data_IF_579283777919
#
_entry.id   IF_579283777919
#
_cell.length_a   1.000
_cell.length_b   1.000
_cell.length_c   1.000
_cell.angle_alpha   90.00
_cell.angle_beta   90.00
_cell.angle_gamma   90.00
#
_symmetry.space_group_name_H-M   'P 1'
#
loop_
_entity.id
_entity.type
_entity.pdbx_description
1 polymer ?
#
# COMPACT_ATOMS: atom_id res chain seq x y z
N UNK A 1 53.00 8.92 37.43
CA UNK A 1 53.71 10.04 36.74
C UNK A 1 52.64 10.01 35.34
N UNK A 2 52.25 11.15 35.42
CA UNK A 2 50.79 11.95 34.50
C UNK A 2 51.25 11.71 32.95
N UNK A 3 49.72 11.42 32.62
CA UNK A 3 49.41 11.82 30.88
C UNK A 3 48.36 12.19 31.17
N UNK A 4 48.06 13.30 30.72
CA UNK A 4 46.87 14.27 29.89
C UNK A 4 46.51 14.00 29.16
N UNK A 5 45.57 13.50 28.64
CA UNK A 5 44.50 13.74 27.01
C UNK A 5 43.60 14.78 26.93
N UNK A 6 44.11 15.83 26.21
CA UNK A 6 43.64 17.05 25.81
C UNK A 6 42.26 16.61 24.32
N UNK A 7 41.14 16.89 24.76
CA UNK A 7 39.69 17.45 24.14
C UNK A 7 40.24 18.80 23.59
N UNK A 8 40.44 18.56 22.20
CA UNK A 8 39.98 19.23 21.06
C UNK A 8 38.34 19.51 20.71
N UNK A 9 37.97 20.80 21.51
CA UNK A 9 36.00 21.24 21.30
C UNK A 9 36.11 22.07 19.93
N UNK A 10 36.40 21.61 18.92
CA UNK A 10 35.92 22.92 17.27
C UNK A 10 34.38 22.97 17.46
N UNK A 11 34.15 23.83 18.06
CA UNK A 11 32.49 24.98 17.94
C UNK A 11 33.19 25.81 16.87
N UNK A 12 32.11 25.35 15.67
CA UNK A 12 31.71 25.89 14.54
C UNK A 12 30.21 26.34 14.41
N UNK A 13 30.21 27.74 14.92
CA UNK A 13 28.96 28.43 14.71
C UNK A 13 28.64 28.65 13.12
N UNK A 14 27.54 28.50 12.43
CA UNK A 14 26.81 29.65 12.06
C UNK A 14 25.62 29.02 11.31
N UNK A 15 24.47 29.98 11.03
CA UNK A 15 23.14 29.24 11.18
C UNK A 15 22.35 29.25 9.59
N UNK A 16 21.37 28.52 9.39
CA UNK A 16 20.50 29.14 8.03
C UNK A 16 19.28 28.07 8.21
N UNK A 17 18.27 28.65 8.64
CA UNK A 17 16.77 28.77 8.79
C UNK A 17 16.29 28.53 7.43
N UNK A 18 16.00 27.61 7.29
CA UNK A 18 14.69 27.45 6.45
C UNK A 18 13.30 27.07 6.71
N UNK A 19 12.89 27.95 7.12
CA UNK A 19 11.41 27.69 7.19
C UNK A 19 10.62 26.68 6.13
N UNK A 20 10.14 25.34 6.28
CA UNK A 20 9.14 24.78 5.31
C UNK A 20 7.97 24.92 6.22
N UNK A 21 6.68 25.21 5.60
CA UNK A 21 5.63 25.27 5.94
C UNK A 21 4.81 23.97 6.93
N UNK A 22 3.92 24.02 8.00
CA UNK A 22 3.29 23.29 8.83
C UNK A 22 2.14 23.12 7.41
N UNK A 23 2.07 22.16 6.59
CA UNK A 23 0.92 22.06 5.61
C UNK A 23 -0.41 20.76 6.98
N UNK A 24 -0.48 21.81 7.92
CA UNK A 24 -2.06 21.02 8.17
C UNK A 24 -2.97 20.21 7.77
N UNK A 25 -2.75 19.35 7.38
CA UNK A 25 -4.05 18.31 6.83
C UNK A 25 -4.87 17.72 7.82
N UNK A 26 -5.68 18.84 8.69
CA UNK A 26 -6.56 18.41 8.56
C UNK A 26 -8.18 18.01 7.73
N UNK A 27 -8.32 16.45 7.72
CA UNK A 27 -9.86 16.35 7.21
C UNK A 27 -11.26 17.20 7.91
N UNK A 28 -12.19 17.74 7.23
CA UNK A 28 -13.23 18.16 7.70
C UNK A 28 -13.92 17.50 7.99
N UNK A 29 -13.99 16.97 9.14
CA UNK A 29 -15.19 16.48 10.10
C UNK A 29 -16.11 17.34 10.47
N UNK A 30 -17.40 17.18 9.62
CA UNK A 30 -18.53 18.13 9.75
C UNK A 30 -18.85 18.26 11.35
N UNK A 31 -19.03 19.62 11.44
CA UNK A 31 -19.09 20.02 12.70
C UNK A 31 -20.50 20.22 13.50
N UNK A 32 -21.20 19.21 13.32
CA UNK A 32 -22.57 18.85 13.68
C UNK A 32 -22.99 18.56 14.79
N UNK A 33 -22.26 17.73 15.52
CA UNK A 33 -22.70 17.25 16.75
C UNK A 33 -21.64 17.14 18.00
N UNK A 34 -21.31 17.51 18.13
CA UNK A 34 -20.02 17.99 19.80
C UNK A 34 -20.32 19.20 20.13
N UNK A 35 -21.83 20.11 20.57
CA UNK A 35 -21.95 20.40 21.65
C UNK A 35 -23.32 19.79 22.38
N UNK A 36 -23.05 19.17 23.43
CA UNK A 36 -23.90 19.11 24.15
C UNK A 36 -23.17 18.37 25.98
N UNK A 37 -21.54 17.86 25.58
CA UNK A 37 -21.23 17.17 26.74
C UNK A 37 -20.20 17.82 27.34
N UNK A 38 -20.65 19.19 28.54
CA UNK A 38 -19.42 19.42 29.33
C UNK A 38 -20.88 20.78 29.97
N UNK A 39 -21.29 20.48 30.76
CA UNK A 39 -21.58 21.23 31.90
C UNK A 39 -22.48 20.05 33.10
N UNK A 40 -21.82 19.78 34.02
CA UNK A 40 -22.88 19.39 35.52
C UNK A 40 -21.67 18.86 36.48
N UNK A 41 -21.30 19.16 36.98
CA UNK A 41 -20.73 18.70 38.77
C UNK A 41 -22.01 19.12 39.40
N UNK A 42 -22.07 17.82 39.99
CA UNK A 42 -22.98 17.81 41.24
C UNK A 42 -22.88 16.73 42.24
N UNK A 43 -22.82 16.49 43.25
CA UNK A 43 -22.50 15.92 44.34
C UNK A 43 -23.74 14.69 44.44
N UNK A 44 -22.63 13.75 45.27
CA UNK A 44 -24.19 13.02 45.45
C UNK A 44 -24.62 12.98 46.79
N UNK A 45 -25.45 12.42 46.67
CA UNK A 45 -27.17 12.17 48.05
C UNK A 45 -27.49 11.10 48.05
N UNK A 46 -27.24 10.10 48.91
CA UNK A 46 -27.89 9.17 49.93
C UNK A 46 -28.98 8.48 49.09
N UNK A 47 -28.70 6.71 48.29
CA UNK A 47 -29.66 6.05 48.11
C UNK A 47 -30.44 5.64 48.99
N UNK A 48 -31.63 6.13 49.17
CA UNK A 48 -32.41 5.01 50.09
C UNK A 48 -32.90 3.31 49.15
N UNK A 49 -32.55 2.27 49.47
CA UNK A 49 -32.82 0.93 48.94
C UNK A 49 -33.99 0.75 49.03
N UNK A 50 -35.01 0.73 48.16
CA UNK A 50 -36.57 0.32 48.00
C UNK A 50 -36.53 -1.21 47.45
N UNK A 51 -36.41 -1.99 48.45
CA UNK A 51 -36.74 -3.86 48.03
C UNK A 51 -38.02 -3.61 47.53
N UNK A 52 -37.34 -4.36 46.25
CA UNK A 52 -38.74 -4.41 45.17
C UNK A 52 -38.99 -5.93 45.55
N UNK A 53 -40.22 -6.26 46.43
CA UNK A 53 -40.65 -8.19 46.13
C UNK A 53 -40.85 -8.86 45.10
N UNK A 54 -40.71 -10.24 44.86
CA UNK A 54 -41.51 -10.30 43.79
C UNK A 54 -43.18 -10.43 43.47
N UNK A 55 -42.94 -10.50 42.50
CA UNK A 55 -44.51 -10.00 41.51
C UNK A 55 -44.77 -11.44 41.54
N UNK A 56 -45.85 -11.84 42.00
CA UNK A 56 -46.83 -12.89 42.04
C UNK A 56 -47.53 -12.69 40.06
N UNK A 57 -47.30 -13.34 39.26
CA UNK A 57 -48.27 -13.38 38.22
C UNK A 57 -49.79 -13.71 39.13
N UNK A 58 -50.68 -13.49 38.76
CA UNK A 58 -52.15 -13.37 38.89
C UNK A 58 -53.04 -14.27 37.59
N UNK A 59 -52.65 -15.71 37.79
CA UNK A 59 -53.34 -16.74 36.36
C UNK A 59 -54.18 -16.38 35.70
N UNK A 60 -54.17 -16.43 34.58
CA UNK A 60 -55.26 -16.70 33.40
C UNK A 60 -56.59 -17.04 33.71
N UNK A 61 -57.86 -16.20 34.07
CA UNK A 61 -58.57 -16.95 34.04
C UNK A 61 -59.88 -16.70 32.94
N UNK A 62 -59.78 -17.27 32.33
CA UNK A 62 -60.72 -17.88 31.30
C UNK A 62 -62.28 -17.69 31.22
N UNK A 63 -62.76 -16.75 31.89
CA UNK A 63 -64.21 -16.26 31.83
C UNK A 63 -64.68 -14.96 31.53
N UNK A 64 -65.19 -14.76 30.14
CA UNK A 64 -65.52 -13.38 29.97
C UNK A 64 -66.35 -13.43 28.58
N UNK A 65 -67.56 -14.68 28.69
CA UNK A 65 -68.29 -14.11 27.31
C UNK A 65 -69.47 -13.79 27.96
N UNK A 66 -69.95 -12.60 28.21
CA UNK A 66 -71.54 -12.34 28.50
C UNK A 66 -71.40 -10.13 28.66
N UNK A 67 -72.44 -10.03 28.23
CA UNK A 67 -72.82 -8.49 28.24
C UNK A 67 -72.10 -7.35 26.54
N UNK A 68 -73.48 -8.15 25.32
CA UNK A 68 -73.49 -7.20 24.56
C UNK A 68 -75.47 -7.37 24.36
N UNK A 69 -75.67 -6.70 25.65
CA UNK A 69 -76.72 -6.90 25.63
C UNK A 69 -77.40 -4.79 25.38
N UNK A 70 -77.92 -5.16 24.57
CA UNK A 70 -78.89 -3.74 24.11
C UNK A 70 -80.63 -3.91 24.80
N UNK A 71 -80.86 -2.82 25.19
CA UNK A 71 -82.34 -2.45 25.51
C UNK A 71 -83.24 -2.54 25.36
N UNK A 72 -84.00 -3.55 26.27
CA UNK A 72 -85.66 -3.54 26.73
C UNK A 72 -86.46 -3.28 24.88
N UNK A 73 -87.44 -4.44 25.15
CA UNK A 73 -88.71 -5.08 25.21
C UNK A 73 -89.43 -6.18 25.49
N UNK A 74 -90.33 -6.00 26.59
CA UNK A 74 -90.89 -6.86 27.20
C UNK A 74 -92.10 -7.60 26.51
N UNK A 75 -91.76 -8.51 25.46
CA UNK A 75 -93.31 -8.91 24.80
C UNK A 75 -93.24 -10.99 25.46
N UNK A 76 -93.92 -11.43 25.75
CA UNK A 76 -94.36 -12.94 26.09
C UNK A 76 -94.42 -13.67 24.83
N UNK A 77 -93.77 -14.77 24.39
CA UNK A 77 -94.11 -15.91 23.58
C UNK A 77 -92.65 -17.08 23.56
N UNK A 78 -93.23 -18.20 23.40
CA UNK A 78 -92.20 -19.17 23.65
C UNK A 78 -91.08 -19.65 22.23
N UNK A 79 -90.20 -19.83 22.14
CA UNK A 79 -89.44 -21.65 21.89
C UNK A 79 -89.01 -20.44 19.98
N UNK A 80 -88.10 -19.94 20.06
CA UNK A 80 -87.40 -20.59 18.57
C UNK A 80 -85.67 -20.48 19.23
N UNK A 81 -84.66 -21.21 19.15
CA UNK A 81 -83.40 -20.98 19.77
C UNK A 81 -82.87 -20.59 18.48
N UNK A 82 -81.89 -19.52 18.59
CA UNK A 82 -81.38 -19.08 17.43
C UNK A 82 -79.98 -19.25 17.81
N UNK A 83 -79.46 -20.43 17.31
CA UNK A 83 -78.01 -20.63 16.84
C UNK A 83 -77.94 -19.55 15.66
N UNK A 84 -77.79 -18.36 15.86
CA UNK A 84 -77.19 -17.53 15.12
C UNK A 84 -75.98 -16.76 16.15
N UNK A 85 -74.90 -17.46 16.09
CA UNK A 85 -73.48 -17.13 16.76
C UNK A 85 -73.32 -15.99 15.32
N UNK A 86 -73.63 -14.46 16.04
CA UNK A 86 -72.94 -13.73 15.48
C UNK A 86 -71.67 -13.39 16.00
N UNK A 87 -70.85 -13.39 15.03
CA UNK A 87 -69.24 -13.58 14.74
C UNK A 87 -69.30 -12.37 15.02
N UNK A 88 -68.67 -12.03 16.30
CA UNK A 88 -67.94 -10.61 16.98
C UNK A 88 -66.78 -10.16 15.98
N UNK A 89 -66.77 -9.62 14.58
CA UNK A 89 -65.85 -8.98 13.95
C UNK A 89 -64.86 -8.09 14.56
N UNK A 90 -63.70 -8.34 14.80
CA UNK A 90 -62.68 -7.67 15.43
C UNK A 90 -61.78 -7.21 14.20
N UNK A 91 -61.49 -6.02 14.47
CA UNK A 91 -60.50 -5.69 13.46
C UNK A 91 -58.63 -6.36 13.96
N UNK A 92 -57.84 -6.75 13.12
CA UNK A 92 -56.48 -7.10 13.07
C UNK A 92 -55.66 -5.57 13.52
N UNK A 93 -54.97 -6.42 14.81
CA UNK A 93 -54.15 -5.76 15.63
C UNK A 93 -52.69 -5.01 14.16
N UNK A 94 -52.08 -3.66 14.71
CA UNK A 94 -51.08 -3.19 13.68
C UNK A 94 -49.66 -3.88 14.20
N UNK A 95 -49.44 -3.89 12.63
CA UNK A 95 -47.75 -4.88 12.31
C UNK A 95 -46.99 -3.58 13.22
N UNK A 96 -46.77 -3.64 13.88
CA UNK A 96 -45.41 -2.57 14.44
C UNK A 96 -44.15 -3.75 15.26
N UNK A 97 -43.02 -2.29 15.56
CA UNK A 97 -42.08 -3.26 15.63
C UNK A 97 -42.29 -3.47 17.26
N UNK A 98 -42.48 -4.80 17.61
CA UNK A 98 -42.85 -4.92 19.05
C UNK A 98 -41.56 -4.41 20.37
N UNK A 99 -40.79 -3.61 19.63
CA UNK A 99 -39.35 -3.26 20.52
C UNK A 99 -39.57 -1.61 21.01
N UNK A 100 -40.75 -1.16 19.89
CA UNK A 100 -40.62 0.16 19.96
C UNK A 100 -41.98 0.74 20.45
N UNK A 101 -42.99 -0.62 20.26
CA UNK A 101 -44.25 -0.04 20.57
C UNK A 101 -45.00 -1.26 21.07
N UNK A 102 -45.80 -0.48 22.26
CA UNK A 102 -46.65 -1.45 22.59
C UNK A 102 -47.62 -1.47 22.21
N UNK A 103 -48.09 -2.50 22.05
CA UNK A 103 -49.77 -2.77 21.06
C UNK A 103 -50.69 -3.96 21.56
N UNK A 104 -50.22 -4.19 22.88
CA UNK A 104 -51.27 -5.20 23.65
C UNK A 104 -52.36 -4.93 24.15
N UNK A 105 -53.09 -3.73 23.81
CA UNK A 105 -54.26 -3.18 23.71
C UNK A 105 -55.30 -3.28 22.47
N UNK A 106 -54.52 -3.44 21.31
CA UNK A 106 -54.84 -3.82 19.96
C UNK A 106 -55.05 -5.27 19.52
N UNK A 107 -55.02 -6.05 19.85
CA UNK A 107 -54.31 -7.43 19.83
C UNK A 107 -56.07 -7.96 19.34
N UNK A 108 -57.24 -7.61 20.02
CA UNK A 108 -58.69 -7.63 19.94
C UNK A 108 -59.75 -6.55 20.02
N UNK A 109 -59.60 -5.49 18.95
CA UNK A 109 -60.79 -4.10 18.67
C UNK A 109 -61.91 -4.40 18.48
N UNK A 110 -63.02 -4.90 18.95
CA UNK A 110 -64.47 -4.92 18.27
C UNK A 110 -64.90 -3.52 17.29
N UNK A 111 -65.66 -3.87 16.24
CA UNK A 111 -65.76 -3.07 15.57
C UNK A 111 -66.31 -2.13 16.05
N UNK A 112 -65.94 -0.32 15.52
CA UNK A 112 -65.99 0.90 16.07
C UNK A 112 -65.52 1.10 17.55
N UNK A 113 -64.97 0.05 18.19
CA UNK A 113 -64.05 -0.07 18.81
C UNK A 113 -62.46 0.88 18.94
N UNK A 114 -61.90 1.34 20.01
CA UNK A 114 -60.66 2.01 19.59
C UNK A 114 -59.50 1.21 20.93
N UNK A 115 -57.90 0.91 20.56
CA UNK A 115 -57.18 0.78 21.60
C UNK A 115 -56.03 1.76 21.33
N UNK A 116 -55.02 1.88 22.36
CA UNK A 116 -53.77 2.96 22.67
C UNK A 116 -52.72 2.06 22.05
N UNK A 117 -51.91 2.64 21.11
CA UNK A 117 -50.55 2.33 20.92
C UNK A 117 -49.81 2.92 21.43
N UNK A 118 -48.74 2.69 22.70
CA UNK A 118 -47.78 3.34 23.39
C UNK A 118 -46.15 3.48 23.14
N UNK A 119 -45.62 4.50 23.62
CA UNK A 119 -44.44 3.48 23.10
C UNK A 119 -43.89 2.54 24.27
N UNK A 120 -43.15 1.61 23.84
CA UNK A 120 -42.60 0.57 24.74
C UNK A 120 -40.91 1.00 25.20
N UNK A 121 -41.04 0.80 26.74
CA UNK A 121 -39.86 1.49 27.27
C UNK A 121 -38.64 0.98 26.51
N UNK A 122 -37.75 1.76 26.56
CA UNK A 122 -37.14 3.08 27.00
C UNK A 122 -37.62 4.04 26.37
N UNK A 123 -38.56 4.20 25.38
CA UNK A 123 -39.22 4.86 23.80
C UNK A 123 -39.84 6.10 24.95
N UNK A 124 -39.78 7.25 24.65
CA UNK A 124 -40.61 8.19 25.35
C UNK A 124 -41.84 8.94 23.84
N UNK A 125 -42.91 9.23 24.30
CA UNK A 125 -43.75 9.65 23.23
C UNK A 125 -44.87 9.27 23.96
N UNK A 126 -45.90 10.97 23.09
CA UNK A 126 -47.53 10.36 23.17
C UNK A 126 -47.98 9.18 22.42
N UNK A 127 -48.77 8.95 23.42
CA UNK A 127 -49.57 7.56 22.76
C UNK A 127 -50.68 7.72 21.91
N UNK A 128 -50.90 7.18 20.56
CA UNK A 128 -51.64 7.20 19.73
C UNK A 128 -52.87 6.39 19.69
N UNK A 129 -53.92 6.96 19.56
CA UNK A 129 -55.59 5.69 19.71
C UNK A 129 -55.38 5.29 18.21
N UNK A 130 -55.78 4.12 18.30
CA UNK A 130 -56.14 3.35 16.88
C UNK A 130 -57.35 2.99 16.77
N UNK A 131 -58.23 3.53 15.68
CA UNK A 131 -59.72 3.07 15.74
C UNK A 131 -60.38 2.10 14.72
N UNK A 132 -60.98 1.20 15.03
CA UNK A 132 -61.56 0.13 14.81
C UNK A 132 -63.11 0.71 13.57
N UNK A 133 -62.77 0.94 12.25
CA UNK A 133 -63.82 1.47 11.65
C UNK A 133 -65.28 0.72 11.61
N UNK A 134 -66.37 1.70 12.05
CA UNK A 134 -67.67 1.61 12.01
C UNK A 134 -68.21 0.89 10.44
N UNK A 135 -67.60 0.43 9.44
CA UNK A 135 -67.70 0.20 8.39
C UNK A 135 -68.58 -1.38 8.33
N UNK A 136 -70.13 -1.35 8.43
CA UNK A 136 -70.29 -2.97 7.67
C UNK A 136 -70.26 -2.93 6.72
N UNK A 137 -68.97 -3.83 6.40
CA UNK A 137 -69.89 -4.76 5.02
C UNK A 137 -68.59 -6.08 5.17
N UNK A 138 -68.79 -7.51 6.01
CA UNK A 138 -68.37 -8.98 5.65
C UNK A 138 -67.56 -9.32 5.23
N UNK A 139 -66.08 -8.53 5.03
CA UNK A 139 -64.32 -9.05 5.16
C UNK A 139 -64.17 -9.37 6.43
N UNK A 140 -64.09 -10.35 6.66
CA UNK A 140 -62.86 -10.97 7.74
C UNK A 140 -61.46 -9.98 7.60
N UNK A 141 -61.56 -9.24 8.67
CA UNK A 141 -59.81 -8.53 9.26
C UNK A 141 -59.93 -6.91 8.46
N UNK A 142 -60.83 -6.15 8.98
CA UNK A 142 -60.35 -4.83 8.40
C UNK A 142 -59.07 -4.35 9.85
N UNK A 143 -58.50 -3.73 9.07
CA UNK A 143 -56.97 -3.17 9.71
C UNK A 143 -57.36 -2.14 10.50
N UNK A 144 -57.18 -1.74 11.88
CA UNK A 144 -56.76 -0.85 12.42
C UNK A 144 -56.79 0.68 11.96
N UNK A 145 -57.46 1.63 11.79
CA UNK A 145 -57.15 2.89 11.62
C UNK A 145 -55.91 3.95 12.06
N UNK A 146 -54.83 4.12 12.22
CA UNK A 146 -54.38 4.79 13.05
C UNK A 146 -52.91 5.70 12.52
N UNK A 147 -52.34 6.62 13.52
CA UNK A 147 -51.30 6.94 12.97
C UNK A 147 -49.99 6.72 13.98
N UNK A 148 -48.75 6.32 13.76
CA UNK A 148 -47.69 6.03 14.23
C UNK A 148 -47.57 7.30 15.45
N UNK A 149 -47.36 6.68 16.64
CA UNK A 149 -46.81 7.52 17.45
C UNK A 149 -45.28 7.68 17.45
N UNK A 150 -44.78 8.89 17.71
CA UNK A 150 -43.37 9.67 17.22
C UNK A 150 -42.58 8.71 18.67
N UNK A 151 -42.09 7.51 18.91
CA UNK A 151 -41.58 7.23 19.82
C UNK A 151 -39.87 7.90 19.48
N UNK A 152 -39.36 8.67 20.66
CA UNK A 152 -38.03 8.99 20.84
C UNK A 152 -36.94 8.30 22.04
N UNK A 153 -36.33 7.71 21.58
CA UNK A 153 -35.49 6.75 22.72
C UNK A 153 -34.87 7.75 23.73
N UNK A 154 -35.84 7.62 25.08
CA UNK A 154 -35.35 8.32 26.32
C UNK A 154 -33.87 8.52 26.71
N UNK A 155 -32.91 8.37 26.05
CA UNK A 155 -31.50 8.59 25.91
C UNK A 155 -31.14 9.60 25.40
N UNK A 156 -32.30 10.61 24.75
CA UNK A 156 -32.01 12.28 24.78
C UNK A 156 -32.15 13.11 26.15
N UNK A 157 -32.76 12.47 27.34
CA UNK A 157 -33.78 13.14 28.37
C UNK A 157 -32.37 12.81 29.97
N UNK A 158 -31.44 12.72 29.59
CA UNK A 158 -30.31 12.68 30.59
C UNK A 158 -30.72 11.70 32.04
N UNK A 159 -31.71 11.15 31.79
CA UNK A 159 -32.53 9.94 32.98
C UNK A 159 -32.17 8.53 32.98
N UNK A 160 -31.68 8.18 31.75
CA UNK A 160 -31.89 6.31 30.88
C UNK A 160 -30.21 6.27 30.83
N UNK A 161 -29.79 5.48 32.22
CA UNK A 161 -28.48 4.34 31.63
C UNK A 161 -29.07 3.83 30.80
N UNK A 162 -28.15 3.68 29.64
CA UNK A 162 -28.20 2.57 29.08
C UNK A 162 -27.01 1.78 29.33
N UNK A 163 -27.41 0.34 30.20
CA UNK A 163 -26.54 -1.10 30.58
C UNK A 163 -25.80 -1.24 29.56
N UNK A 164 -24.53 -1.98 30.00
CA UNK A 164 -23.71 -1.78 29.58
C UNK A 164 -23.80 -3.29 29.29
N UNK A 165 -23.10 -4.54 28.34
CA UNK A 165 -23.32 -5.70 28.30
C UNK A 165 -22.95 -6.36 29.85
N UNK A 166 -23.25 -7.59 29.46
CA UNK A 166 -22.93 -8.45 30.65
C UNK A 166 -21.32 -8.72 30.47
N UNK A 167 -20.96 -8.75 29.91
CA UNK A 167 -19.60 -9.19 28.91
C UNK A 167 -19.33 -7.69 28.59
N UNK A 168 -18.35 -7.14 29.25
CA UNK A 168 -17.68 -5.78 28.36
C UNK A 168 -16.56 -6.62 27.46
N UNK A 169 -16.34 -5.79 26.18
CA UNK A 169 -15.95 -6.28 24.83
C UNK A 169 -14.31 -6.13 25.50
N UNK A 170 -12.94 -7.01 25.37
CA UNK A 170 -11.86 -6.96 25.46
C UNK A 170 -11.17 -5.57 25.28
N UNK A 171 -11.52 -4.90 24.08
CA UNK A 171 -10.95 -3.99 23.69
C UNK A 171 -11.12 -2.58 24.51
N UNK A 172 -12.00 -2.39 25.53
CA UNK A 172 -12.66 -1.21 26.01
C UNK A 172 -12.47 -1.62 27.20
N UNK A 173 -12.09 -0.09 28.10
CA UNK A 173 -12.16 -0.17 29.48
C UNK A 173 -12.67 1.22 30.47
N UNK A 174 -13.31 1.19 31.06
CA UNK A 174 -13.41 2.59 31.70
C UNK A 174 -12.79 2.98 32.69
N UNK A 175 -12.54 4.28 32.89
CA UNK A 175 -11.81 5.61 33.34
C UNK A 175 -12.26 5.64 34.51
N UNK A 176 -11.70 4.81 36.04
CA UNK A 176 -12.33 4.79 37.13
C UNK A 176 -12.95 6.69 37.19
N UNK A 177 -12.04 7.48 37.42
CA UNK A 177 -11.99 9.21 37.73
C UNK A 177 -13.13 9.66 36.76
N UNK A 178 -13.19 9.59 35.44
CA UNK A 178 -13.96 10.22 34.72
C UNK A 178 -15.49 9.39 34.36
N UNK A 179 -15.19 8.49 34.24
CA UNK A 179 -16.59 7.16 33.71
C UNK A 179 -16.31 7.02 32.42
N UNK A 180 -15.62 7.90 31.51
CA UNK A 180 -14.91 7.82 29.88
C UNK A 180 -14.51 6.78 29.40
N UNK A 181 -15.29 5.86 28.41
CA UNK A 181 -14.94 4.88 28.03
C UNK A 181 -13.28 4.78 26.87
N UNK A 182 -12.69 4.14 27.29
CA UNK A 182 -11.08 4.51 26.52
C UNK A 182 -10.76 2.95 25.94
N UNK A 183 -9.76 2.56 25.11
CA UNK A 183 -9.47 1.67 24.20
C UNK A 183 -8.45 1.44 25.39
N UNK A 184 -8.51 -0.17 25.76
CA UNK A 184 -7.92 -1.01 26.38
C UNK A 184 -6.34 -1.35 25.75
N UNK A 185 -5.57 -1.40 26.87
CA UNK A 185 -4.05 -1.79 26.62
C UNK A 185 -3.93 -2.83 25.28
N UNK A 186 -2.95 -2.71 24.17
CA UNK A 186 -2.96 -3.49 23.01
C UNK A 186 -4.05 -3.25 22.07
N UNK A 187 -5.18 -1.96 22.29
CA UNK A 187 -5.66 -1.32 20.77
C UNK A 187 -5.15 -0.33 20.76
N UNK A 188 -6.09 0.17 19.95
CA UNK A 188 -5.96 2.29 19.72
C UNK A 188 -7.08 2.41 18.78
N UNK A 189 -7.42 4.00 18.99
CA UNK A 189 -8.61 3.98 18.25
C UNK A 189 -9.36 5.10 19.37
N UNK A 190 -10.93 4.97 18.97
CA UNK A 190 -11.47 6.08 20.12
C UNK A 190 -12.73 5.08 20.16
N UNK A 191 -12.82 5.45 21.81
CA UNK A 191 -13.70 3.87 22.46
C UNK A 191 -15.50 5.09 22.19
N UNK A 192 -16.56 4.69 21.08
CA UNK A 192 -17.37 4.55 21.11
C UNK A 192 -18.34 3.85 21.48
N UNK A 193 -19.49 4.32 22.58
CA UNK A 193 -20.43 3.93 22.91
C UNK A 193 -21.74 3.98 22.55
N UNK A 194 -22.55 3.67 21.99
CA UNK A 194 -23.72 3.67 21.58
C UNK A 194 -24.78 2.64 22.29
N UNK A 195 -25.72 3.87 21.93
CA UNK A 195 -27.17 2.24 22.65
C UNK A 195 -28.00 2.20 21.62
N UNK A 196 -27.92 0.92 21.54
CA UNK A 196 -29.25 0.27 20.54
C UNK A 196 -29.91 -0.47 21.02
N UNK A 197 -31.14 -1.00 20.30
CA UNK A 197 -32.36 -1.99 20.73
C UNK A 197 -31.60 -3.20 20.33
N UNK A 198 -31.19 -4.20 21.29
CA UNK A 198 -31.18 -5.88 20.74
C UNK A 198 -32.81 -6.22 21.13
N UNK A 199 -32.91 -7.55 20.04
CA UNK A 199 -33.52 -8.44 20.25
C UNK A 199 -32.94 -9.56 20.80
N UNK A 200 -34.11 -10.12 21.96
CA UNK A 200 -33.29 -11.73 22.28
C UNK A 200 -34.61 -12.29 22.75
N UNK A 201 -35.35 -13.26 21.57
CA UNK A 201 -36.55 -13.37 21.37
C UNK A 201 -37.88 -12.58 21.41
N UNK A 202 -38.46 -12.32 22.07
CA UNK A 202 -39.47 -11.59 22.05
C UNK A 202 -39.42 -10.20 23.12
N UNK A 203 -38.10 -10.64 23.66
CA UNK A 203 -37.86 -8.95 24.42
C UNK A 203 -36.99 -8.34 23.75
N UNK A 204 -36.91 -7.09 24.09
CA UNK A 204 -36.05 -5.88 23.35
C UNK A 204 -35.41 -5.35 24.46
N UNK A 205 -34.04 -5.14 24.52
CA UNK A 205 -33.06 -4.56 25.70
C UNK A 205 -32.63 -3.28 24.82
N UNK A 206 -32.71 -2.34 25.60
CA UNK A 206 -31.63 -1.39 25.69
C UNK A 206 -30.48 -1.65 26.23
N UNK A 207 -29.30 -1.99 25.03
CA UNK A 207 -27.78 -2.38 25.50
C UNK A 207 -26.99 -1.02 24.71
N UNK A 208 -26.09 -1.30 25.48
CA UNK A 208 -25.03 -0.13 25.14
C UNK A 208 -23.72 -1.18 23.75
N UNK A 209 -23.78 -0.80 23.06
CA UNK A 209 -22.61 -1.51 21.79
C UNK A 209 -21.34 -0.35 21.93
N UNK A 210 -19.96 -0.92 21.80
CA UNK A 210 -18.81 -0.53 21.67
C UNK A 210 -18.39 -0.78 20.02
N UNK A 211 -17.98 0.25 19.95
CA UNK A 211 -17.09 0.05 18.51
C UNK A 211 -15.70 1.79 18.38
N UNK A 212 -14.78 1.61 17.45
CA UNK A 212 -14.06 2.43 17.24
C UNK A 212 -12.63 1.95 18.22
N UNK A 213 -12.30 1.06 18.82
CA UNK A 213 -11.55 0.45 19.52
C UNK A 213 -10.85 -0.91 18.59
N UNK A 214 -9.65 -1.08 18.08
CA UNK A 214 -9.13 -1.85 17.16
C UNK A 214 -7.87 -2.19 17.18
N UNK A 215 -7.66 -3.94 17.45
CA UNK A 215 -6.45 -4.35 18.08
C UNK A 215 -5.39 -3.96 17.46
N UNK A 216 -4.14 -3.51 18.19
CA UNK A 216 -2.95 -2.91 17.71
C UNK A 216 -2.22 -4.17 16.65
N UNK A 217 -1.74 -3.90 15.86
CA UNK A 217 -0.93 -4.94 14.61
C UNK A 217 0.35 -4.79 14.40
N UNK A 218 1.43 -5.80 14.21
CA UNK A 218 2.48 -5.32 13.71
C UNK A 218 2.34 -5.03 12.35
N UNK A 219 3.62 -4.52 11.82
CA UNK A 219 3.45 -4.23 10.40
C UNK A 219 3.90 -5.52 9.81
N UNK A 220 4.08 -5.44 8.12
CA UNK A 220 4.32 -6.54 7.22
C UNK A 220 5.79 -6.04 6.63
N UNK A 221 6.18 -6.81 6.87
CA UNK A 221 8.00 -6.94 6.08
C UNK A 221 8.08 -6.32 5.07
N UNK A 222 8.78 -5.83 4.60
CA UNK A 222 9.27 -5.58 3.25
C UNK A 222 9.68 -6.40 2.65
N UNK A 223 8.98 -6.34 1.50
CA UNK A 223 9.23 -7.88 0.08
C UNK A 223 9.96 -6.73 -0.91
N UNK A 224 11.05 -7.23 -0.95
CA UNK A 224 12.32 -6.59 -2.02
C UNK A 224 11.62 -6.60 -3.54
N UNK A 225 10.69 -8.31 -3.53
CA UNK A 225 10.17 -7.84 -4.95
C UNK A 225 9.57 -6.95 -5.79
N UNK A 226 8.54 -6.82 -4.52
CA UNK A 226 7.64 -5.90 -4.79
C UNK A 226 7.80 -3.96 -4.27
N UNK A 227 8.02 -4.27 -3.07
CA UNK A 227 8.95 -2.72 -3.00
C UNK A 227 9.96 -1.94 -3.52
N UNK A 228 10.40 -3.12 -4.36
CA UNK A 228 11.61 -2.31 -5.48
C UNK A 228 11.84 -2.44 -6.66
N UNK A 229 10.37 -1.77 -7.70
CA UNK A 229 10.43 -2.94 -8.66
C UNK A 229 11.47 -1.83 -9.82
N UNK A 230 11.72 -2.69 -10.60
CA UNK A 230 12.70 -2.36 -11.27
C UNK A 230 12.83 -1.17 -12.18
N UNK A 231 13.36 0.01 -11.91
CA UNK A 231 13.11 1.21 -12.91
C UNK A 231 13.17 2.45 -12.19
N UNK A 232 13.79 2.25 -10.99
CA UNK A 232 13.51 3.79 -10.55
C UNK A 232 15.09 3.95 -9.75
N UNK A 233 16.26 4.34 -10.47
CA UNK A 233 17.62 4.48 -10.44
C UNK A 233 18.79 4.14 -9.40
N UNK A 234 18.42 3.21 -9.20
CA UNK A 234 19.34 2.37 -8.14
C UNK A 234 19.43 0.50 -9.27
N UNK A 235 20.74 0.31 -9.53
CA UNK A 235 21.33 -0.93 -10.73
C UNK A 235 21.07 -1.92 -9.62
N UNK A 236 20.37 -1.82 -8.73
CA UNK A 236 20.66 -3.11 -7.20
C UNK A 236 19.11 -3.94 -7.17
N UNK A 237 19.34 -5.14 -7.67
CA UNK A 237 17.86 -5.97 -7.85
C UNK A 237 17.51 -6.20 -6.07
N UNK A 238 16.06 -6.79 -6.20
CA UNK A 238 15.36 -7.01 -4.83
C UNK A 238 16.35 -7.93 -3.89
N UNK A 239 17.24 -9.23 -4.49
CA UNK A 239 18.25 -9.22 -3.42
C UNK A 239 19.34 -8.78 -2.74
N UNK A 240 19.18 -7.45 -3.48
CA UNK A 240 20.91 -6.84 -2.82
C UNK A 240 20.16 -5.98 -1.25
N UNK A 241 18.97 -6.29 -1.04
CA UNK A 241 18.67 -5.89 0.14
C UNK A 241 18.72 -6.81 1.20
N UNK A 242 19.13 -6.84 2.39
CA UNK A 242 19.10 -7.80 3.31
C UNK A 242 17.83 -6.97 4.73
N UNK A 243 16.67 -8.06 4.62
CA UNK A 243 15.45 -7.53 5.51
C UNK A 243 15.43 -8.17 6.94
N UNK A 244 16.81 -9.15 7.41
CA UNK A 244 16.86 -10.08 8.06
C UNK A 244 16.59 -9.29 9.31
N UNK A 245 15.50 -9.97 10.24
CA UNK A 245 14.66 -9.20 11.75
C UNK A 245 13.96 -8.09 11.49
N UNK A 246 13.00 -7.84 10.48
CA UNK A 246 12.07 -6.94 10.21
C UNK A 246 10.85 -8.24 9.80
N UNK A 247 10.78 -9.17 10.60
CA UNK A 247 9.49 -10.41 10.44
C UNK A 247 9.08 -10.03 11.21
N UNK A 248 8.03 -9.75 11.66
CA UNK A 248 7.34 -9.55 13.15
C UNK A 248 7.15 -8.58 14.03
N UNK A 249 7.41 -7.40 13.19
CA UNK A 249 8.20 -5.73 13.96
C UNK A 249 6.65 -5.61 14.70
N UNK A 250 6.58 -5.29 15.91
CA UNK A 250 5.50 -5.13 15.93
C UNK A 250 4.92 -3.70 16.15
N UNK A 251 3.76 -3.05 16.60
CA UNK A 251 3.62 -1.54 16.69
C UNK A 251 4.48 -0.95 17.22
N UNK A 252 4.93 0.28 17.21
CA UNK A 252 6.13 1.07 17.86
C UNK A 252 7.13 0.80 17.69
N UNK A 253 7.52 -0.45 16.78
CA UNK A 253 8.65 -1.01 16.69
C UNK A 253 9.78 -0.92 15.65
N UNK A 254 11.11 -0.88 15.73
CA UNK A 254 11.51 -0.94 14.30
C UNK A 254 12.51 -1.60 14.03
N UNK A 255 13.21 -2.18 13.06
CA UNK A 255 13.93 -2.84 12.38
C UNK A 255 15.36 -2.08 11.67
N UNK A 256 16.18 -3.06 11.10
CA UNK A 256 17.30 -2.39 10.23
C UNK A 256 16.98 -3.18 9.07
N UNK A 257 17.24 -2.54 7.63
CA UNK A 257 17.34 -2.84 6.72
C UNK A 257 18.72 -2.38 5.38
N UNK A 258 19.31 -3.63 5.73
CA UNK A 258 20.50 -2.98 4.90
C UNK A 258 20.86 -3.68 3.61
N UNK A 259 22.12 -3.42 2.93
CA UNK A 259 22.41 -4.20 1.80
C UNK A 259 22.92 -5.42 2.10
N UNK A 260 22.86 -6.31 1.53
CA UNK A 260 23.03 -7.79 1.26
C UNK A 260 24.44 -7.99 1.12
N UNK A 261 25.33 -8.27 2.01
CA UNK A 261 26.54 -9.05 2.23
C UNK A 261 26.28 -10.41 1.61
N UNK A 262 27.64 -10.46 1.08
CA UNK A 262 29.18 -9.66 0.52
C UNK A 262 28.83 -9.41 -0.92
N UNK A 263 27.68 -9.07 -1.28
CA UNK A 263 27.88 -8.91 -2.52
C UNK A 263 27.60 -6.90 -2.78
N UNK A 264 27.12 -6.74 -2.04
CA UNK A 264 26.07 -4.78 -1.53
C UNK A 264 27.04 -4.62 -0.75
N UNK A 265 27.16 -3.17 -0.50
CA UNK A 265 27.46 -2.46 0.85
C UNK A 265 26.88 -1.05 0.61
N UNK A 266 26.74 -0.71 1.74
CA UNK A 266 25.93 0.68 1.72
C UNK A 266 25.64 1.07 3.62
N UNK A 267 24.89 1.85 3.65
CA UNK A 267 24.81 1.97 4.80
C UNK A 267 23.03 1.95 5.02
N UNK A 268 22.80 1.17 6.35
CA UNK A 268 21.47 0.78 6.62
C UNK A 268 20.65 1.51 7.04
N UNK A 269 19.03 1.75 6.89
CA UNK A 269 18.09 2.22 6.90
C UNK A 269 17.62 1.68 8.85
N UNK A 270 16.68 2.89 9.14
CA UNK A 270 15.72 1.61 10.32
C UNK A 270 13.96 2.29 9.43
N UNK A 271 13.84 1.04 9.36
CA UNK A 271 12.34 1.10 9.80
C UNK A 271 11.34 0.43 10.61
N UNK A 272 10.63 1.49 10.08
CA UNK A 272 9.40 1.86 11.89
C UNK A 272 7.82 1.45 11.45
N UNK A 273 7.18 0.37 12.60
CA UNK A 273 6.18 0.15 12.74
C UNK A 273 5.35 1.52 13.76
N UNK A 274 4.22 1.86 12.74
CA UNK A 274 3.28 2.93 13.83
C UNK A 274 3.29 2.44 15.10
N UNK A 275 2.99 3.46 16.13
CA UNK A 275 2.77 2.76 17.51
C UNK A 275 1.33 2.41 17.51
N UNK A 276 0.42 3.37 16.42
CA UNK A 276 -0.90 3.40 16.47
C UNK A 276 -1.17 2.68 15.58
N UNK A 277 -1.03 0.97 14.53
CA UNK A 277 -1.17 0.65 14.10
C UNK A 277 -2.19 -0.32 14.17
N UNK A 278 -3.25 -0.22 13.43
CA UNK A 278 -4.74 -1.34 13.78
C UNK A 278 -4.66 -1.79 12.32
N UNK A 279 -3.91 -1.48 11.01
CA UNK A 279 -3.99 -2.45 9.57
C UNK A 279 -3.15 -3.12 9.63
N UNK A 280 -3.60 -4.64 9.54
CA UNK A 280 -2.86 -5.79 9.20
C UNK A 280 -1.83 -5.74 7.85
N UNK A 281 -2.43 -4.83 6.97
CA UNK A 281 -1.69 -4.76 6.20
C UNK A 281 -0.56 -3.81 6.07
N UNK A 282 -0.40 -2.74 6.98
CA UNK A 282 0.45 -1.73 6.92
C UNK A 282 1.91 -2.12 6.73
N UNK A 283 2.43 -1.66 5.54
CA UNK A 283 3.77 -2.27 5.85
C UNK A 283 4.88 -0.95 5.99
N UNK A 284 6.30 -1.64 6.56
CA UNK A 284 7.03 -1.17 7.78
C UNK A 284 7.22 0.80 6.81
N UNK A 285 7.23 1.70 7.48
CA UNK A 285 8.05 2.88 7.09
C UNK A 285 9.25 3.22 7.22
N UNK A 286 9.80 3.46 6.08
CA UNK A 286 11.44 3.64 5.51
C UNK A 286 11.88 4.62 4.83
N UNK A 287 13.34 4.40 4.18
CA UNK A 287 13.42 5.21 3.27
C UNK A 287 14.79 3.82 2.72
N UNK A 288 14.80 3.85 0.94
CA UNK A 288 15.25 2.38 0.32
C UNK A 288 16.86 2.76 0.79
N UNK A 289 18.05 2.02 1.28
CA UNK A 289 19.24 2.11 1.55
C UNK A 289 19.84 2.34 0.16
N UNK A 290 21.07 2.93 0.54
CA UNK A 290 21.88 3.10 -0.95
C UNK A 290 22.75 2.58 -1.00
N UNK A 291 22.52 1.07 -1.53
CA UNK A 291 23.83 -0.23 -1.83
C UNK A 291 24.64 0.38 -3.32
N UNK A 292 25.95 0.26 -2.68
CA UNK A 292 26.43 -0.32 -4.06
C UNK A 292 27.13 -1.57 -4.05
N UNK A 293 27.30 -1.86 -5.62
CA UNK A 293 28.09 -3.71 -5.70
C UNK A 293 29.53 -3.33 -5.28
N UNK A 294 29.82 -4.61 -4.88
CA UNK A 294 31.14 -5.23 -4.90
C UNK A 294 31.01 -6.26 -5.69
N UNK A 295 32.10 -6.04 -6.71
CA UNK A 295 32.57 -6.12 -8.02
C UNK A 295 34.37 -7.03 -8.01
N UNK A 296 34.31 -7.99 -7.09
CA UNK A 296 35.58 -8.67 -7.16
C UNK A 296 36.26 -8.73 -8.52
N UNK A 297 37.62 -8.66 -8.56
CA UNK A 297 38.10 -8.85 -9.14
C UNK A 297 38.18 -10.03 -10.02
N UNK A 298 37.95 -10.31 -11.27
CA UNK A 298 38.05 -11.95 -11.94
C UNK A 298 39.44 -12.87 -11.50
N UNK A 299 39.22 -13.75 -11.54
CA UNK A 299 40.56 -14.49 -11.39
C UNK A 299 41.29 -14.12 -12.92
N UNK A 300 42.56 -14.36 -12.98
CA UNK A 300 42.92 -13.99 -14.18
C UNK A 300 42.93 -15.21 -15.36
N UNK A 301 42.76 -16.62 -15.10
CA UNK A 301 42.47 -17.30 -15.51
C UNK A 301 40.48 -16.93 -16.15
N UNK A 302 39.92 -16.89 -15.41
CA UNK A 302 38.55 -16.06 -16.02
C UNK A 302 38.57 -15.05 -16.59
N UNK A 303 39.41 -14.10 -16.88
CA UNK A 303 39.50 -13.01 -17.46
C UNK A 303 40.07 -13.61 -18.59
N UNK A 304 40.26 -14.46 -19.22
CA UNK A 304 40.76 -14.56 -20.47
C UNK A 304 42.22 -14.25 -20.84
N UNK A 305 42.41 -14.62 -21.91
CA UNK A 305 43.56 -14.93 -23.11
C UNK A 305 44.27 -13.30 -22.87
N UNK A 306 43.14 -12.78 -23.21
CA UNK A 306 43.15 -11.06 -23.68
C UNK A 306 43.59 -9.83 -23.00
N UNK A 307 43.57 -10.77 -21.34
CA UNK A 307 43.81 -9.21 -20.25
C UNK A 307 44.98 -9.93 -19.40
N UNK A 308 45.81 -8.80 -18.71
CA UNK A 308 46.75 -8.91 -17.77
C UNK A 308 45.96 -8.16 -16.34
N UNK A 309 46.48 -8.56 -15.54
CA UNK A 309 46.20 -7.73 -13.75
C UNK A 309 47.46 -7.63 -13.69
N UNK A 310 47.81 -6.12 -13.42
CA UNK A 310 48.88 -5.50 -12.43
C UNK A 310 48.83 -5.53 -11.19
N UNK A 311 49.21 -6.24 -10.47
CA UNK A 311 49.25 -6.19 -8.68
C UNK A 311 49.74 -4.85 -8.11
N UNK A 312 50.19 -4.84 -8.75
CA UNK A 312 50.87 -3.12 -7.72
C UNK A 312 49.82 -2.01 -8.30
N UNK A 313 49.31 -2.11 -9.41
CA UNK A 313 48.39 -0.66 -9.35
C UNK A 313 47.25 -1.52 -9.56
N UNK A 314 46.60 -2.32 -9.23
CA UNK A 314 45.07 -3.43 -9.26
C UNK A 314 44.53 -2.59 -10.68
N UNK A 315 45.26 -2.86 -11.66
CA UNK A 315 44.22 -2.06 -12.66
C UNK A 315 44.72 -3.38 -13.73
N UNK A 316 43.38 -3.52 -14.50
CA UNK A 316 43.59 -4.21 -15.77
C UNK A 316 43.86 -3.76 -16.80
N UNK A 317 44.62 -4.85 -17.74
CA UNK A 317 45.41 -4.54 -18.86
C UNK A 317 45.44 -5.56 -20.32
N UNK A 318 45.35 -5.00 -21.50
CA UNK A 318 45.40 -5.91 -22.76
C UNK A 318 46.64 -6.42 -22.76
N UNK A 319 46.35 -7.80 -22.96
CA UNK A 319 48.12 -8.56 -23.12
C UNK A 319 48.76 -7.41 -24.68
N UNK A 320 49.80 -8.09 -24.32
CA UNK A 320 50.66 -7.58 -25.87
C UNK A 320 50.39 -7.89 -27.55
N UNK A 321 49.18 -9.18 -27.41
CA UNK A 321 48.96 -9.23 -28.76
C UNK A 321 47.60 -8.85 -28.67
N UNK A 322 47.02 -7.91 -27.66
CA UNK A 322 45.53 -7.41 -27.69
C UNK A 322 45.82 -6.31 -27.54
N UNK A 323 44.31 -5.46 -28.17
CA UNK A 323 44.67 -3.95 -28.09
C UNK A 323 43.08 -3.66 -27.55
N UNK A 324 42.88 -2.06 -27.15
CA UNK A 324 42.09 -1.74 -26.39
C UNK A 324 41.82 -1.58 -25.24
N UNK A 325 41.29 -1.52 -24.35
CA UNK A 325 40.82 -0.96 -23.17
C UNK A 325 40.21 -2.20 -22.61
N UNK A 326 40.82 -2.59 -21.38
CA UNK A 326 40.23 -3.64 -20.36
C UNK A 326 39.47 -2.78 -20.05
N UNK A 327 38.09 -3.54 -19.57
CA UNK A 327 37.08 -2.58 -18.41
C UNK A 327 36.59 -3.97 -17.68
N UNK A 328 36.05 -4.18 -16.63
CA UNK A 328 35.49 -4.85 -15.90
C UNK A 328 34.08 -4.49 -16.05
N UNK A 329 33.07 -5.23 -16.24
CA UNK A 329 31.80 -5.06 -16.44
C UNK A 329 31.42 -6.50 -15.51
N UNK A 330 30.47 -5.44 -14.61
CA UNK A 330 29.97 -6.22 -13.32
C UNK A 330 28.39 -6.08 -13.35
N UNK A 331 27.93 -7.39 -13.44
CA UNK A 331 26.50 -7.45 -13.45
C UNK A 331 25.75 -8.23 -12.58
N UNK A 332 24.62 -8.13 -11.99
CA UNK A 332 24.09 -9.10 -11.19
C UNK A 332 22.48 -9.38 -11.72
N UNK A 333 22.72 -10.88 -11.70
CA UNK A 333 21.58 -11.26 -12.24
C UNK A 333 20.27 -11.41 -11.32
N UNK A 334 19.21 -12.00 -11.38
CA UNK A 334 17.88 -11.75 -10.79
C UNK A 334 18.14 -12.74 -9.39
N UNK A 335 18.99 -13.92 -10.28
CA UNK A 335 19.15 -14.90 -9.08
C UNK A 335 20.40 -14.46 -8.22
N UNK A 336 20.56 -13.23 -7.75
CA UNK A 336 21.75 -12.77 -7.20
C UNK A 336 23.12 -13.35 -7.53
N UNK A 337 23.84 -13.34 -8.68
CA UNK A 337 24.80 -14.38 -8.94
C UNK A 337 25.41 -12.95 -9.27
N UNK A 338 26.59 -13.05 -9.35
CA UNK A 338 27.60 -11.70 -9.86
C UNK A 338 28.53 -12.48 -11.58
N UNK A 339 28.02 -11.82 -11.92
CA UNK A 339 28.90 -12.21 -13.57
C UNK A 339 29.36 -11.26 -13.61
N UNK A 340 30.71 -11.49 -13.74
CA UNK A 340 31.72 -10.41 -14.35
C UNK A 340 32.50 -10.74 -15.25
N UNK A 341 32.61 -9.91 -16.15
CA UNK A 341 32.90 -9.86 -17.87
C UNK A 341 33.96 -9.32 -17.84
N UNK A 342 35.10 -9.28 -18.35
CA UNK A 342 35.69 -8.27 -18.97
C UNK A 342 35.76 -8.22 -20.62
N UNK A 343 36.06 -7.20 -20.80
CA UNK A 343 35.37 -6.73 -22.22
C UNK A 343 36.49 -5.56 -22.62
N UNK A 344 36.14 -5.35 -23.71
CA UNK A 344 37.31 -3.94 -24.58
C UNK A 344 38.62 -4.45 -25.24
N UNK A 345 39.77 -5.55 -25.17
CA UNK A 345 40.38 -6.31 -25.36
C UNK A 345 40.45 -6.97 -26.19
N UNK A 346 40.73 -6.61 -27.75
CA UNK A 346 40.81 -7.77 -28.61
C UNK A 346 41.77 -7.77 -29.56
N UNK A 347 42.06 -9.40 -30.08
CA UNK A 347 42.69 -9.54 -30.72
C UNK A 347 43.42 -9.10 -31.61
N UNK A 348 44.86 -8.67 -31.92
CA UNK A 348 45.57 -8.14 -32.68
C UNK A 348 45.56 -8.77 -34.06
N UNK A 349 44.30 -8.65 -34.98
CA UNK A 349 44.22 -9.24 -36.12
C UNK A 349 45.32 -8.69 -37.33
N UNK A 350 46.05 -9.63 -37.94
CA UNK A 350 47.02 -8.92 -39.41
C UNK A 350 46.28 -8.58 -40.12
N UNK A 351 46.59 -7.09 -40.76
CA UNK A 351 46.37 -6.42 -41.59
C UNK A 351 45.62 -7.88 -43.49
N UNK A 352 43.96 -6.82 -43.37
CA UNK A 352 43.94 -7.54 -45.00
C UNK A 352 44.51 -7.48 -45.63
N UNK A 353 44.83 -8.29 -46.50
CA UNK A 353 45.50 -8.52 -47.91
C UNK A 353 44.79 -7.17 -48.64
N UNK A 354 45.35 -6.07 -49.14
CA UNK A 354 45.73 -5.31 -50.41
C UNK A 354 44.53 -5.90 -51.10
N UNK A 355 43.79 -5.37 -51.64
CA UNK A 355 42.71 -5.86 -52.97
C UNK A 355 42.95 -4.78 -54.32
N UNK A 356 44.49 -4.91 -54.39
CA UNK A 356 45.27 -4.23 -55.72
C UNK A 356 45.14 -5.52 -56.40
N UNK A 357 45.69 -4.94 -58.08
CA UNK A 357 45.62 -5.97 -59.12
C UNK A 357 46.69 -6.50 -59.04
N UNK A 358 47.13 -8.02 -59.20
CA UNK A 358 48.35 -9.02 -58.88
C UNK A 358 49.19 -8.87 -60.23
N UNK A 359 48.62 -8.33 -61.66
CA UNK A 359 49.35 -8.24 -62.48
C UNK A 359 49.93 -6.27 -62.49
N UNK A 360 49.81 -5.58 -62.00
CA UNK A 360 50.06 -4.24 -61.72
C UNK A 360 51.14 -4.11 -60.88
N UNK A 361 50.59 -4.48 -59.60
CA UNK A 361 51.39 -4.05 -58.31
C UNK A 361 52.10 -5.48 -57.54
N UNK A 362 53.14 -5.31 -56.68
CA UNK A 362 54.04 -6.55 -56.57
C UNK A 362 53.94 -5.93 -54.80
N UNK A 363 52.88 -6.82 -53.86
CA UNK A 363 52.81 -6.62 -52.89
C UNK A 363 52.90 -7.88 -51.75
N UNK A 364 53.71 -8.82 -52.47
CA UNK A 364 54.44 -9.79 -52.23
C UNK A 364 54.92 -9.96 -50.46
N UNK A 365 55.83 -8.51 -50.45
CA UNK A 365 56.24 -8.72 -48.69
C UNK A 365 55.01 -7.83 -47.84
N UNK A 366 53.58 -8.00 -48.26
CA UNK A 366 52.81 -7.51 -47.35
C UNK A 366 51.84 -8.97 -46.69
N UNK A 367 51.90 -10.01 -47.34
CA UNK A 367 51.27 -11.18 -46.87
C UNK A 367 51.86 -11.22 -45.17
N UNK A 368 50.93 -11.60 -44.20
CA UNK A 368 50.98 -11.80 -42.80
C UNK A 368 51.65 -11.00 -42.20
N UNK A 369 51.03 -9.80 -42.50
CA UNK A 369 51.28 -8.74 -41.51
C UNK A 369 50.84 -8.49 -40.24
N UNK A 370 51.72 -8.38 -38.83
CA UNK A 370 51.07 -8.05 -37.98
C UNK A 370 50.69 -6.46 -37.67
N UNK A 371 49.64 -6.61 -36.69
CA UNK A 371 49.17 -5.35 -36.54
C UNK A 371 50.15 -4.10 -36.23
N UNK A 372 50.12 -3.23 -36.70
CA UNK A 372 51.18 -2.18 -36.67
C UNK A 372 52.19 -1.78 -37.49
N UNK A 373 52.66 -3.08 -38.34
CA UNK A 373 53.79 -3.12 -38.98
C UNK A 373 53.10 -2.78 -40.39
N UNK A 374 54.06 -1.80 -41.27
CA UNK A 374 53.70 -1.72 -42.75
C UNK A 374 54.88 -2.63 -43.13
N UNK A 375 54.13 -2.22 -44.63
CA UNK A 375 55.24 -3.15 -45.96
C UNK A 375 54.99 -2.35 -47.06
N UNK A 376 56.27 -2.10 -47.94
CA UNK A 376 55.83 -1.95 -49.32
C UNK A 376 55.43 -2.34 -50.27
N UNK A 377 54.77 -1.82 -51.13
CA UNK A 377 53.95 -2.16 -51.98
C UNK A 377 55.16 -1.47 -53.42
N UNK A 378 55.31 -2.47 -54.92
CA UNK A 378 56.14 -2.05 -55.90
C UNK A 378 55.40 -2.22 -56.60
N UNK A 379 55.69 -1.61 -57.79
CA UNK A 379 54.98 -1.63 -59.46
C UNK A 379 55.63 -3.15 -60.42
N UNK A 380 54.95 -3.50 -60.40
CA UNK A 380 55.08 -5.08 -61.25
C UNK A 380 55.88 -4.19 -62.86
N UNK A 381 56.90 -4.79 -63.09
CA UNK A 381 57.69 -4.45 -64.32
C UNK A 381 56.18 -4.56 -65.47
N UNK A 382 56.04 -3.99 -67.01
CA UNK A 382 56.44 -2.73 -67.21
C UNK A 382 56.00 -1.53 -66.50
N UNK A 383 55.69 -1.43 -65.36
CA UNK A 383 54.42 -0.22 -64.69
C UNK A 383 55.98 0.56 -64.02
N UNK A 384 55.68 1.55 -63.95
CA UNK A 384 56.94 2.34 -63.31
C UNK A 384 55.77 3.20 -62.35
N UNK A 385 56.07 3.69 -60.81
CA UNK A 385 55.79 4.28 -60.01
C UNK A 385 56.26 4.45 -58.93
N UNK A 386 56.49 5.83 -57.80
CA UNK A 386 57.05 5.96 -56.53
C UNK A 386 56.77 4.79 -55.27
N UNK A 387 57.52 4.21 -54.95
CA UNK A 387 57.36 3.00 -53.74
C UNK A 387 56.85 3.95 -52.67
N UNK A 388 55.76 3.23 -52.31
CA UNK A 388 54.72 4.29 -50.86
C UNK A 388 55.18 2.91 -49.60
N UNK A 389 55.73 3.51 -48.16
CA UNK A 389 55.03 2.88 -47.23
C UNK A 389 53.60 3.08 -46.60
N UNK A 390 52.72 2.57 -46.91
CA UNK A 390 51.18 2.65 -45.78
C UNK A 390 51.97 2.03 -43.86
N UNK A 391 51.93 3.64 -43.43
CA UNK A 391 51.79 3.84 -41.85
C UNK A 391 50.41 4.37 -41.85
N UNK A 392 49.23 3.48 -41.22
CA UNK A 392 48.74 4.08 -40.04
C UNK A 392 47.45 4.81 -41.58
N UNK A 393 46.38 3.77 -41.57
CA UNK A 393 45.10 4.31 -41.94
C UNK A 393 44.45 5.79 -42.71
N UNK A 394 44.94 5.90 -43.07
CA UNK A 394 44.97 7.32 -44.08
C UNK A 394 44.48 6.33 -45.55
N UNK A 395 43.25 6.80 -46.40
CA UNK A 395 42.90 6.56 -47.65
C UNK A 395 43.47 6.54 -49.09
N UNK A 396 44.56 5.86 -49.54
CA UNK A 396 45.11 6.17 -50.11
C UNK A 396 44.25 5.79 -51.32
N UNK A 397 44.09 7.34 -52.43
CA UNK A 397 43.86 7.11 -53.66
C UNK A 397 45.01 6.11 -54.25
N UNK A 398 44.79 5.60 -55.32
CA UNK A 398 46.27 4.54 -56.44
C UNK A 398 45.93 5.56 -57.24
N UNK A 399 46.74 6.88 -57.37
CA UNK A 399 48.14 7.67 -58.41
C UNK A 399 49.09 6.35 -58.42
N UNK A 400 49.54 5.05 -59.01
CA UNK A 400 48.75 4.68 -59.84
C UNK A 400 50.40 4.08 -60.89
N UNK A 401 50.26 2.75 -60.96
CA UNK A 401 51.43 2.30 -61.79
C UNK A 401 51.19 2.51 -62.95
N UNK A 402 51.81 3.36 -63.35
CA UNK A 402 51.76 3.82 -64.91
C UNK A 402 52.57 2.81 -65.43
N UNK A 403 51.62 2.32 -66.91
CA UNK A 403 52.37 1.72 -67.66
C UNK A 403 53.53 2.60 -68.55
N UNK A 404 54.68 1.47 -68.62
CA UNK A 404 56.17 2.43 -69.43
C UNK A 404 55.62 2.76 -70.82
N UNK A 405 55.58 4.27 -70.92
CA UNK A 405 55.44 4.40 -72.75
C UNK A 405 56.42 3.18 -73.46
N UNK A 406 55.93 2.47 -74.29
CA UNK A 406 56.44 1.94 -75.06
C UNK A 406 57.53 2.36 -76.42
N UNK A 407 58.00 3.01 -75.90
CA UNK A 407 58.78 4.45 -76.92
C UNK A 407 60.03 4.94 -76.36
N UNK A 408 61.15 4.23 -75.65
CA UNK A 408 62.23 4.29 -75.70
C UNK A 408 63.06 3.84 -76.21
N UNK A 409 62.94 3.81 -77.96
CA UNK A 409 64.23 3.38 -78.56
C UNK A 409 64.84 4.41 -78.61
N UNK A 410 66.54 4.19 -77.61
CA UNK A 410 67.38 4.65 -77.58
C UNK A 410 67.46 6.07 -78.82
N UNK A 411 67.57 7.34 -78.46
CA UNK A 411 67.65 8.52 -78.93
C UNK A 411 68.55 9.12 -78.58
N UNK A 412 69.57 10.28 -78.86
CA UNK A 412 70.89 10.44 -78.35
C UNK A 412 70.22 11.66 -77.32
N UNK A 413 71.43 11.82 -76.71
CA UNK A 413 71.12 12.69 -75.57
C UNK A 413 71.36 14.48 -75.85
N UNK A 414 70.23 14.93 -76.08
CA UNK A 414 69.91 16.13 -75.72
C UNK A 414 69.36 16.97 -74.23
N UNK A 415 70.73 17.84 -74.02
CA UNK A 415 70.77 18.22 -72.59
C UNK A 415 68.98 18.84 -72.34
N UNK A 416 68.63 18.90 -71.23
CA UNK A 416 67.62 20.03 -70.39
C UNK A 416 68.44 19.67 -69.22
N UNK A 417 69.42 21.24 -68.76
CA UNK A 417 69.77 21.54 -67.59
C UNK A 417 68.56 21.67 -66.80
N UNK A 418 68.26 21.67 -65.50
CA UNK A 418 67.48 21.96 -63.96
C UNK A 418 66.60 22.72 -63.83
N UNK A 419 66.09 22.87 -63.16
CA UNK A 419 65.59 23.45 -62.31
C UNK A 419 64.02 24.37 -61.94
N UNK A 420 63.71 23.77 -61.37
CA UNK A 420 62.29 24.14 -60.36
C UNK A 420 62.29 23.05 -59.54
N UNK A 421 62.06 23.51 -58.16
CA UNK A 421 62.03 23.39 -56.52
C UNK A 421 60.42 23.83 -56.54
N UNK A 422 59.69 23.22 -56.65
CA UNK A 422 58.22 23.88 -55.83
C UNK A 422 58.09 23.32 -54.43
N UNK A 423 58.21 24.11 -53.29
CA UNK A 423 57.70 23.71 -51.96
C UNK A 423 56.36 23.89 -51.85
N UNK A 424 55.36 22.88 -51.13
CA UNK A 424 54.03 23.18 -50.65
C UNK A 424 54.22 23.07 -49.28
N UNK A 425 54.14 23.98 -48.54
CA UNK A 425 53.44 23.38 -46.80
C UNK A 425 53.06 22.22 -46.60
#
# INVERSE_FOLDING_TARGET
MRSATLIWLYLFCLPWLHAIDDIDWRPNVSQTIQRSANRSKWRSRSSRQLQIGPSQDPGFNTKRSELCASHGQSVTRPEVVPTSLELCSYCRGPELDPCIYDVSECSRVSQGGSCRIRCKVPYLGASREAVCPFSGNSGFEENLTFLVPSCVAALEQDQVSCPNPPEIPKAYRQLQETGDWVCAPGFHGTALRECTVIRMGEACLLQAVFSGCFALTGCLAPDPATDYPEGRASDVPACGYDTTGCENVQNGQSCQIGCKDPLFFGVPVTAICPETNTDPNQKLIYSTPVCDKICPDPLVEEAGPGYSYDIFTKQWSCTPKYTGRAVKQCDITQQCQRVVEMVGCLPRMPCAEPELDRCRYDWSSCGDLSAGVSCAITCRSPYEGRHWASAGGQHITPEGCHRCPQTWQAGPLRRFLAGKTIHKW
#
